data_IF_120663146306
#
_entry.id   IF_120663146306
#
_cell.length_a   1.000
_cell.length_b   1.000
_cell.length_c   1.000
_cell.angle_alpha   90.00
_cell.angle_beta   90.00
_cell.angle_gamma   90.00
#
_symmetry.space_group_name_H-M   'P 1'
#
loop_
_entity.id
_entity.type
_entity.pdbx_description
1 polymer ?
#
# COMPACT_ATOMS: atom_id res chain seq x y z
N UNK A 1 0.38 21.59 10.57
CA UNK A 1 1.78 22.44 10.01
C UNK A 1 2.47 21.63 9.40
N UNK A 2 2.88 21.94 8.71
CA UNK A 2 3.69 21.04 7.81
C UNK A 2 5.54 21.88 8.41
N UNK A 3 6.29 20.97 8.75
CA UNK A 3 7.84 22.12 9.60
C UNK A 3 8.65 22.16 8.28
N UNK A 4 8.45 22.01 6.46
CA UNK A 4 8.68 22.59 5.65
C UNK A 4 7.69 23.35 4.50
N UNK A 5 8.40 24.08 4.22
CA UNK A 5 7.47 24.98 3.18
C UNK A 5 7.02 23.93 1.86
N UNK A 6 6.76 23.99 1.05
CA UNK A 6 5.19 23.54 0.04
C UNK A 6 5.40 24.24 -1.36
N UNK A 7 6.41 23.43 -2.03
CA UNK A 7 6.90 24.16 -3.78
C UNK A 7 5.58 24.11 -4.06
N UNK A 8 4.97 22.82 -3.90
CA UNK A 8 3.63 22.12 -5.12
C UNK A 8 3.29 21.19 -4.35
N UNK A 9 1.95 20.86 -4.71
CA UNK A 9 1.09 20.03 -4.04
C UNK A 9 -0.14 19.06 -5.24
N UNK A 10 -0.27 17.72 -4.85
CA UNK A 10 -0.85 16.97 -5.82
C UNK A 10 -1.16 15.81 -5.11
N UNK A 11 -2.42 15.19 -5.90
CA UNK A 11 -3.26 13.68 -5.22
C UNK A 11 -3.23 12.66 -5.61
N UNK A 12 -3.01 11.60 -5.40
CA UNK A 12 -3.35 10.36 -6.42
C UNK A 12 -4.59 9.78 -7.03
N UNK A 13 -4.55 9.80 -8.52
CA UNK A 13 -5.76 8.87 -8.80
C UNK A 13 -5.17 7.49 -9.28
N UNK A 14 -6.18 6.57 -8.97
CA UNK A 14 -6.58 5.47 -9.28
C UNK A 14 -8.21 5.29 -10.32
N UNK A 15 -8.40 3.54 -10.82
CA UNK A 15 -9.13 4.22 -12.38
C UNK A 15 -10.46 4.04 -11.89
N UNK A 16 -10.76 3.42 -10.45
CA UNK A 16 -12.04 3.30 -9.71
C UNK A 16 -12.20 4.26 -8.55
N UNK A 17 -10.74 4.67 -8.09
CA UNK A 17 -10.83 5.46 -6.92
C UNK A 17 -11.44 4.75 -5.47
N UNK A 18 -10.87 3.82 -5.61
CA UNK A 18 -11.07 2.82 -4.12
C UNK A 18 -10.41 2.92 -3.45
N UNK A 19 -8.78 2.84 -3.89
CA UNK A 19 -7.59 2.96 -2.92
C UNK A 19 -7.58 4.14 -2.47
N UNK A 20 -7.07 3.96 -1.19
CA UNK A 20 -6.59 5.40 -0.61
C UNK A 20 -6.06 6.71 -1.29
N UNK A 21 -6.40 7.88 -0.77
CA UNK A 21 -5.70 8.79 -1.98
C UNK A 21 -4.67 9.35 -0.97
N UNK A 22 -3.70 9.75 -1.25
CA UNK A 22 -2.45 10.37 -0.66
C UNK A 22 -2.41 11.43 -1.25
N UNK A 23 -1.72 12.65 -0.66
CA UNK A 23 -1.77 13.94 -0.89
C UNK A 23 -0.12 14.21 -1.22
N UNK A 24 0.15 14.51 -2.49
CA UNK A 24 1.70 14.46 -2.70
C UNK A 24 2.10 15.98 -2.31
N UNK A 25 3.03 16.13 -1.74
CA UNK A 25 4.07 17.27 -1.26
C UNK A 25 5.56 17.29 -1.92
N UNK A 26 5.41 18.67 -2.44
CA UNK A 26 6.72 18.33 -3.02
C UNK A 26 7.13 19.88 -1.79
N UNK A 27 8.30 19.26 -1.32
CA UNK A 27 8.88 20.51 0.43
C UNK A 27 9.66 21.33 -0.58
N UNK A 28 10.61 22.31 0.29
CA UNK A 28 11.81 22.43 -0.51
C UNK A 28 13.04 22.57 -0.40
N UNK A 29 12.90 21.06 0.21
CA UNK A 29 14.15 20.03 0.58
C UNK A 29 14.05 19.31 -0.58
N UNK A 30 13.51 19.45 -1.99
CA UNK A 30 13.66 18.82 -3.40
C UNK A 30 13.08 17.03 -2.78
N UNK A 31 12.60 16.89 -1.98
CA UNK A 31 11.60 16.04 -1.71
C UNK A 31 10.22 15.81 -1.79
N UNK A 32 9.75 14.57 -2.55
CA UNK A 32 8.40 14.50 -2.76
C UNK A 32 7.52 13.36 -1.83
N UNK A 33 6.93 13.85 -1.27
CA UNK A 33 6.31 13.33 0.22
C UNK A 33 4.62 12.63 -0.49
N UNK A 34 4.36 11.24 0.01
CA UNK A 34 2.66 10.89 -0.08
C UNK A 34 2.49 10.74 1.42
N UNK A 35 1.39 11.87 1.62
CA UNK A 35 0.91 12.05 3.07
C UNK A 35 -0.57 11.10 2.78
N UNK A 36 -0.98 10.62 3.92
CA UNK A 36 -2.23 9.85 3.82
C UNK A 36 -3.58 10.83 4.33
N UNK A 37 -4.54 10.79 3.11
CA UNK A 37 -5.62 11.75 3.28
C UNK A 37 -5.54 11.50 5.12
N UNK A 38 -5.90 10.14 5.72
CA UNK A 38 -6.36 10.39 6.88
C UNK A 38 -5.61 11.32 7.95
N UNK A 39 -4.11 11.93 7.67
CA UNK A 39 -3.57 12.76 8.70
C UNK A 39 -4.22 13.99 8.06
N UNK A 40 -5.01 14.41 7.10
CA UNK A 40 -5.90 15.94 7.49
C UNK A 40 -7.15 15.37 7.55
N UNK A 41 -7.59 14.58 8.20
CA UNK A 41 -9.44 13.77 7.96
C UNK A 41 -9.72 15.60 9.03
N UNK A 42 -10.92 16.18 9.34
CA UNK A 42 -11.33 17.16 10.16
C UNK A 42 -11.99 17.05 11.21
N UNK A 43 -12.65 15.35 11.22
CA UNK A 43 -13.19 14.43 12.23
C UNK A 43 -11.80 13.92 13.15
N UNK A 44 -10.87 14.04 13.05
CA UNK A 44 -9.97 13.44 14.21
C UNK A 44 -10.06 13.88 15.55
N UNK A 45 -10.27 13.75 16.62
CA UNK A 45 -10.54 13.96 17.90
C UNK A 45 -9.49 14.48 18.53
N UNK A 46 -9.67 15.26 19.42
CA UNK A 46 -8.18 16.19 19.86
C UNK A 46 -7.83 15.98 21.14
N UNK A 47 -8.86 15.33 22.01
CA UNK A 47 -8.56 14.08 23.28
C UNK A 47 -8.50 12.73 22.59
N UNK A 48 -8.75 11.95 23.49
CA UNK A 48 -8.29 10.80 23.68
C UNK A 48 -9.10 9.83 22.79
N UNK A 49 -9.54 8.88 21.81
CA UNK A 49 -9.75 8.46 20.33
C UNK A 49 -10.98 7.52 21.22
N UNK A 50 -12.14 7.63 21.45
CA UNK A 50 -13.43 6.74 21.50
C UNK A 50 -13.58 5.80 20.77
N UNK A 51 -14.06 4.41 21.62
CA UNK A 51 -14.06 3.11 20.99
C UNK A 51 -14.71 3.29 19.42
N UNK A 52 -15.21 4.18 19.19
CA UNK A 52 -16.53 4.21 17.74
C UNK A 52 -15.62 4.95 16.71
N UNK A 53 -14.67 5.87 17.54
CA UNK A 53 -13.76 6.73 16.27
C UNK A 53 -12.53 5.70 16.30
N UNK A 54 -12.07 4.82 16.96
CA UNK A 54 -11.35 3.57 16.51
C UNK A 54 -11.85 2.82 15.82
N UNK A 55 -13.04 2.63 15.86
CA UNK A 55 -13.59 1.67 14.81
C UNK A 55 -13.76 2.15 13.23
N UNK A 56 -13.60 3.53 13.46
CA UNK A 56 -13.45 3.98 12.16
C UNK A 56 -12.64 4.50 12.02
N UNK A 57 -11.30 4.48 12.34
CA UNK A 57 -9.90 4.63 12.13
C UNK A 57 -9.46 5.64 11.93
N UNK A 58 -10.60 6.55 12.98
CA UNK A 58 -9.68 7.64 13.27
C UNK A 58 -8.50 7.85 13.81
N UNK A 59 -8.10 8.85 13.60
CA UNK A 59 -6.13 9.19 14.27
C UNK A 59 -7.00 10.49 15.22
N UNK A 60 -6.00 10.26 16.70
CA UNK A 60 -5.99 11.44 17.39
C UNK A 60 -4.80 12.47 16.83
N UNK A 61 -5.93 13.60 16.87
CA UNK A 61 -5.33 15.14 16.15
C UNK A 61 -4.20 15.53 16.41
N UNK A 62 -3.32 15.80 15.79
CA UNK A 62 -2.25 16.35 16.06
C UNK A 62 -1.75 17.58 14.96
N UNK A 63 -1.19 18.85 15.65
CA UNK A 63 -0.73 20.17 15.00
C UNK A 63 0.26 19.88 14.32
N UNK A 64 0.84 19.28 14.64
CA UNK A 64 2.26 19.09 13.91
C UNK A 64 2.05 17.70 12.98
N UNK A 65 2.56 17.63 11.71
CA UNK A 65 2.45 16.29 10.41
C UNK A 65 3.77 16.41 10.50
N UNK A 66 4.56 15.33 10.66
CA UNK A 66 6.02 14.47 10.83
C UNK A 66 5.99 14.44 9.38
N UNK A 67 7.64 14.63 9.11
CA UNK A 67 7.82 14.25 7.79
C UNK A 67 8.83 13.36 7.94
N UNK A 68 8.56 12.31 8.14
CA UNK A 68 8.91 10.67 8.03
C UNK A 68 9.33 10.14 6.48
N UNK A 69 11.17 9.80 6.83
CA UNK A 69 11.27 9.18 5.41
C UNK A 69 10.40 8.31 4.51
N UNK A 70 10.23 7.27 5.13
CA UNK A 70 9.41 6.09 4.92
C UNK A 70 8.26 6.53 3.89
N UNK A 71 7.99 8.11 4.01
CA UNK A 71 6.94 8.51 3.41
C UNK A 71 7.35 9.33 2.09
N UNK A 72 8.84 8.89 2.09
CA UNK A 72 8.98 9.95 0.30
C UNK A 72 8.84 9.27 -0.40
N UNK A 73 8.06 9.68 -1.62
CA UNK A 73 8.05 8.96 -2.55
C UNK A 73 9.50 8.93 -3.80
N UNK A 74 10.22 10.03 -3.46
CA UNK A 74 11.06 10.45 -4.24
C UNK A 74 12.70 9.70 -3.77
N UNK A 75 12.62 8.95 -2.34
CA UNK A 75 13.32 8.30 -1.71
C UNK A 75 14.65 9.02 -1.21
N UNK A 76 15.93 8.53 -1.83
CA UNK A 76 17.12 8.84 -2.00
C UNK A 76 17.04 10.07 -3.10
N UNK A 77 15.84 9.84 -4.10
CA UNK A 77 16.33 11.15 -5.62
C UNK A 77 15.47 12.76 -4.89
N UNK A 78 16.53 13.34 -5.25
CA UNK A 78 16.15 15.14 -5.31
C UNK A 78 15.47 15.60 -6.64
N UNK A 79 14.83 16.44 -6.31
CA UNK A 79 14.23 16.74 -7.36
C UNK A 79 13.83 17.94 -7.57
N UNK A 80 14.59 19.22 -7.98
CA UNK A 80 14.59 20.34 -8.12
C UNK A 80 13.76 21.12 -8.40
N UNK A 81 12.83 22.48 -7.93
CA UNK A 81 11.99 23.00 -8.65
C UNK A 81 11.26 22.81 -8.97
N UNK A 82 10.24 21.70 -8.70
CA UNK A 82 9.14 21.25 -8.77
C UNK A 82 7.89 22.13 -8.31
N UNK A 83 7.41 22.30 -9.59
CA UNK A 83 6.33 23.18 -9.32
C UNK A 83 4.81 22.79 -9.33
N UNK A 84 4.77 21.15 -10.13
CA UNK A 84 3.54 20.69 -10.47
C UNK A 84 3.68 19.12 -10.42
N UNK A 85 2.99 19.01 -9.81
CA UNK A 85 2.87 17.24 -9.66
C UNK A 85 1.05 16.58 -10.18
N UNK A 86 1.35 15.89 -11.34
CA UNK A 86 0.07 15.48 -11.91
C UNK A 86 0.18 13.95 -11.66
N UNK A 87 -0.88 13.39 -11.70
CA UNK A 87 -1.02 11.96 -11.43
C UNK A 87 -2.47 11.17 -12.18
N UNK A 88 -2.35 10.11 -12.48
CA UNK A 88 -3.03 9.40 -13.82
C UNK A 88 -3.03 7.74 -13.27
N UNK A 89 -4.07 7.29 -13.30
CA UNK A 89 -4.40 5.70 -12.77
C UNK A 89 -3.70 4.74 -13.59
N UNK A 90 -3.07 3.92 -12.88
CA UNK A 90 -2.48 2.96 -13.74
C UNK A 90 -3.40 1.59 -14.29
N UNK A 91 -3.13 0.45 -14.88
CA UNK A 91 -3.90 -0.64 -15.33
C UNK A 91 -4.82 -1.00 -14.20
N UNK A 92 -3.51 -1.16 -12.99
CA UNK A 92 -3.99 -1.73 -11.82
C UNK A 92 -4.44 -0.92 -10.57
N UNK A 93 -5.55 -1.19 -9.96
CA UNK A 93 -6.61 0.13 -9.49
C UNK A 93 -5.36 0.03 -8.21
N UNK A 94 -4.04 -0.72 -7.33
CA UNK A 94 -3.44 -0.35 -6.38
C UNK A 94 -2.69 0.52 -7.11
N UNK A 95 -2.41 0.82 -7.71
CA UNK A 95 -1.34 2.09 -8.32
C UNK A 95 -1.59 2.86 -9.12
N UNK A 96 -0.72 4.12 -8.73
CA UNK A 96 -1.09 5.63 -9.34
C UNK A 96 0.05 5.76 -9.87
N UNK A 97 0.37 6.10 -11.47
CA UNK A 97 1.38 6.85 -11.92
C UNK A 97 1.52 8.64 -11.63
N UNK A 98 2.64 8.69 -11.28
CA UNK A 98 3.01 10.25 -10.49
C UNK A 98 4.08 10.58 -11.34
N UNK A 99 3.60 11.73 -12.10
CA UNK A 99 5.13 12.95 -12.75
C UNK A 99 5.11 14.41 -12.19
N UNK A 100 6.35 14.84 -11.17
CA UNK A 100 6.70 15.86 -11.07
C UNK A 100 7.24 16.54 -12.05
N UNK A 101 7.23 17.69 -11.98
CA UNK A 101 8.10 18.43 -13.31
C UNK A 101 7.77 19.83 -12.98
N UNK A 102 8.44 21.30 -13.73
CA UNK A 102 7.89 22.38 -13.83
C UNK A 102 9.78 22.88 -13.91
N UNK A 103 10.58 22.50 -12.59
CA UNK A 103 11.97 23.10 -12.71
C UNK A 103 12.82 22.01 -13.32
N UNK A 104 14.12 22.31 -13.80
CA UNK A 104 15.01 21.33 -14.21
C UNK A 104 15.18 19.77 -14.78
N UNK A 105 14.45 19.16 -13.28
CA UNK A 105 13.75 17.91 -13.00
C UNK A 105 12.81 17.45 -12.88
N UNK A 106 12.73 16.37 -14.33
CA UNK A 106 11.29 15.66 -14.25
C UNK A 106 11.71 14.42 -13.51
N UNK A 107 10.53 14.02 -11.94
CA UNK A 107 11.06 13.12 -11.67
C UNK A 107 9.90 11.98 -12.09
N UNK A 108 9.01 10.98 -12.47
CA UNK A 108 8.27 9.88 -12.88
C UNK A 108 8.67 8.65 -11.49
N UNK A 109 7.45 8.26 -11.16
CA UNK A 109 7.93 7.14 -10.29
C UNK A 109 5.95 6.35 -10.13
N UNK A 110 5.88 5.37 -9.52
CA UNK A 110 4.69 4.44 -9.25
C UNK A 110 4.71 4.55 -7.90
N UNK A 111 3.48 4.76 -7.08
CA UNK A 111 2.77 4.94 -6.26
C UNK A 111 1.91 3.64 -6.00
N UNK A 112 1.49 3.31 -4.55
CA UNK A 112 0.78 2.22 -4.20
C UNK A 112 -0.33 2.71 -2.99
N UNK A 113 -0.97 3.76 -2.88
CA UNK A 113 -1.27 4.25 -1.73
C UNK A 113 -1.69 3.33 -0.48
N UNK A 114 -2.52 1.99 -1.08
CA UNK A 114 -3.03 1.67 0.00
C UNK A 114 -2.30 -0.29 -0.34
N UNK A 115 -1.51 -0.06 -0.57
CA UNK A 115 -0.31 -1.04 -0.88
C UNK A 115 -0.77 -1.96 -2.51
N UNK A 116 0.05 -2.68 -2.79
CA UNK A 116 -0.34 -3.23 -3.83
C UNK A 116 -1.50 -4.86 -3.83
N UNK A 117 -2.79 -4.38 -3.19
CA UNK A 117 -3.49 -5.50 -2.75
C UNK A 117 -3.98 -6.55 -4.15
N UNK A 118 -3.63 -5.93 -5.15
CA UNK A 118 -4.07 -6.61 -6.57
C UNK A 118 -3.36 -7.23 -7.27
N UNK A 119 -1.95 -7.10 -6.88
CA UNK A 119 -0.77 -7.60 -7.24
C UNK A 119 -0.09 -8.29 -6.53
N UNK A 120 0.65 -9.52 -6.46
CA UNK A 120 1.52 -10.67 -5.84
C UNK A 120 2.80 -10.20 -5.13
N UNK A 121 2.89 -9.87 -3.81
CA UNK A 121 4.18 -9.38 -3.26
C UNK A 121 5.80 -10.17 -4.01
N UNK A 122 6.45 -9.50 -4.13
CA UNK A 122 7.43 -9.87 -4.58
C UNK A 122 8.27 -10.96 -3.86
N UNK A 123 8.32 -10.68 -2.30
CA UNK A 123 8.66 -11.64 -1.44
C UNK A 123 8.02 -12.68 -1.53
N UNK A 124 7.00 -13.11 -1.98
CA UNK A 124 6.08 -14.44 -2.17
C UNK A 124 6.80 -15.38 -2.39
N UNK A 125 6.34 -16.63 -1.30
CA UNK A 125 7.92 -17.85 -1.13
C UNK A 125 6.60 -18.88 -2.49
N UNK A 126 6.63 -19.02 -4.00
CA UNK A 126 6.12 -19.86 -4.80
C UNK A 126 6.28 -21.28 -4.19
N UNK A 127 8.23 -21.44 -3.97
CA UNK A 127 8.39 -22.30 -3.90
C UNK A 127 7.78 -23.50 -2.35
N UNK A 128 7.78 -22.43 -1.79
CA UNK A 128 7.06 -23.23 0.02
C UNK A 128 5.51 -23.62 -0.95
N UNK A 129 4.79 -23.20 -1.47
CA UNK A 129 3.53 -23.36 -1.78
C UNK A 129 3.13 -24.32 -2.50
N UNK A 130 4.14 -25.18 -3.59
CA UNK A 130 5.03 -25.46 -4.70
C UNK A 130 4.88 -26.74 -3.95
N UNK A 131 5.70 -26.66 -3.18
CA UNK A 131 5.79 -28.09 -1.72
C UNK A 131 5.04 -28.61 -0.87
N UNK A 132 4.46 -27.54 -0.25
CA UNK A 132 2.68 -27.80 0.35
C UNK A 132 1.99 -28.49 -0.56
N UNK A 133 1.55 -27.89 -1.87
CA UNK A 133 0.87 -28.33 -2.49
C UNK A 133 0.91 -30.10 -3.28
N UNK A 134 2.49 -29.78 -3.59
CA UNK A 134 3.00 -31.63 -3.70
C UNK A 134 2.87 -32.42 -2.52
N UNK A 135 3.09 -32.20 -1.29
CA UNK A 135 2.90 -33.13 -0.46
C UNK A 135 1.28 -33.45 0.27
N UNK A 136 0.56 -32.54 -0.20
CA UNK A 136 -0.74 -32.64 0.07
C UNK A 136 -1.04 -33.45 -0.54
N UNK A 137 -1.09 -33.54 -2.40
CA UNK A 137 -1.06 -34.28 -3.02
C UNK A 137 -0.93 -35.86 -2.87
N UNK A 138 0.58 -35.96 -2.31
CA UNK A 138 0.89 -37.54 -1.66
C UNK A 138 0.01 -37.74 -0.52
N UNK A 139 -0.21 -37.23 0.57
CA UNK A 139 -0.48 -37.49 1.54
C UNK A 139 -2.09 -37.91 1.49
N UNK A 140 -2.66 -36.99 0.58
CA UNK A 140 -4.29 -37.47 0.24
C UNK A 140 -4.12 -38.61 -0.86
N UNK A 141 -3.43 -39.16 -2.06
CA UNK A 141 -3.05 -40.77 -2.40
C UNK A 141 -3.05 -41.43 -1.43
N UNK A 142 -1.68 -41.69 -0.38
CA UNK A 142 -1.59 -42.51 0.54
C UNK A 142 -2.39 -42.61 1.46
N UNK A 143 -3.09 -42.03 2.11
CA UNK A 143 -4.50 -42.03 3.25
C UNK A 143 -5.69 -42.59 2.40
N UNK A 144 -6.00 -42.20 0.70
CA UNK A 144 -6.96 -42.68 0.13
C UNK A 144 -6.68 -44.54 -0.06
N UNK A 145 -5.56 -44.32 -0.37
CA UNK A 145 -5.17 -46.27 -0.50
C UNK A 145 -5.03 -46.88 0.72
N UNK A 146 -5.00 -46.28 1.88
CA UNK A 146 -4.74 -47.21 3.08
C UNK A 146 -6.19 -47.18 3.84
N UNK A 147 -7.12 -46.01 3.12
CA UNK A 147 -8.77 -46.53 3.59
C UNK A 147 -9.46 -47.53 2.72
N UNK A 148 -8.95 -46.94 1.60
CA UNK A 148 -9.55 -48.18 0.56
C UNK A 148 -9.69 -49.59 1.20
N UNK A 149 -8.01 -49.64 1.52
CA UNK A 149 -7.49 -51.15 2.47
C UNK A 149 -8.07 -51.30 3.36
N UNK A 150 -8.50 -50.33 4.06
CA UNK A 150 -9.76 -50.88 5.39
C UNK A 150 -10.98 -51.30 5.11
N UNK A 151 -11.48 -50.04 4.71
CA UNK A 151 -13.10 -50.84 3.68
C UNK A 151 -13.00 -52.49 3.29
N UNK A 152 -12.09 -52.75 2.58
CA UNK A 152 -12.24 -54.11 1.99
C UNK A 152 -11.98 -54.97 3.41
N UNK A 153 -11.21 -54.68 4.35
CA UNK A 153 -11.06 -55.75 5.72
C UNK A 153 -12.13 -55.38 6.22
N UNK A 154 -12.63 -54.51 6.48
CA UNK A 154 -13.93 -54.53 7.32
C UNK A 154 -15.61 -55.00 6.46
N UNK A 155 -15.23 -55.16 5.18
CA UNK A 155 -16.72 -55.64 4.81
C UNK A 155 -16.31 -57.17 4.64
N UNK A 156 -15.46 -58.02 4.15
CA UNK A 156 -14.91 -59.51 4.74
C UNK A 156 -14.82 -59.75 5.66
N UNK A 157 -14.84 -59.39 7.27
CA UNK A 157 -15.17 -59.72 8.85
C UNK A 157 -16.50 -59.87 8.42
#
# INVERSE_FOLDING_TARGET
ALPKPITALGTTKTRSGISTKHILVATADDKIMALDRRMIDPRRPTGEVKEHEKMEGLMRYSPLIPLVSLWTASHTETVHGVTHIVSTSATVESQSLILAHGGPDIFFTRLAPSREFDMLPESFNRGALTVVVLGLIIVVRVVKNMGANNQVKLGWS
#
